data_IF_358378771653
#
_entry.id   IF_358378771653
#
_cell.length_a   1.000
_cell.length_b   1.000
_cell.length_c   1.000
_cell.angle_alpha   90.00
_cell.angle_beta   90.00
_cell.angle_gamma   90.00
#
_symmetry.space_group_name_H-M   'P 1'
#
loop_
_entity.id
_entity.type
_entity.pdbx_description
1 polymer ?
#
# COMPACT_ATOMS: atom_id res chain seq x y z
N UNK A 1 -23.17 -4.76 -9.62
CA UNK A 1 -21.94 -4.48 -8.83
C UNK A 1 -21.82 -3.67 -7.63
N UNK A 2 -21.16 -4.26 -5.99
CA UNK A 2 -21.51 -3.00 -5.23
C UNK A 2 -19.71 -2.84 -4.94
N UNK A 3 -18.89 -1.91 -4.85
CA UNK A 3 -17.57 -1.35 -4.62
C UNK A 3 -17.35 -0.56 -4.11
N UNK A 4 -16.55 -1.18 -3.01
CA UNK A 4 -16.25 0.53 -2.11
C UNK A 4 -14.49 0.12 -1.25
N UNK A 5 -14.30 0.80 -1.34
CA UNK A 5 -12.69 1.58 -0.39
C UNK A 5 -13.14 2.06 1.08
N UNK A 6 -12.04 0.98 1.82
CA UNK A 6 -12.53 1.27 3.33
C UNK A 6 -11.13 1.49 3.79
N UNK A 7 -10.69 1.62 5.08
CA UNK A 7 -9.60 2.01 5.62
C UNK A 7 -9.15 0.34 6.25
N UNK A 8 -8.13 -0.30 6.03
CA UNK A 8 -8.43 -2.28 6.55
C UNK A 8 -8.41 -1.75 8.20
N UNK A 9 -8.98 -2.62 8.66
CA UNK A 9 -8.73 -3.05 9.67
C UNK A 9 -7.81 -4.88 10.36
N UNK A 10 -7.61 -4.82 11.47
CA UNK A 10 -7.16 -5.78 12.25
C UNK A 10 -7.70 -7.49 11.85
N UNK A 11 -9.26 -7.36 11.49
CA UNK A 11 -10.05 -8.19 10.55
C UNK A 11 -10.12 -8.87 9.27
N UNK A 12 -9.07 -8.04 8.72
CA UNK A 12 -8.70 -8.15 7.42
C UNK A 12 -7.37 -8.67 7.08
N UNK A 13 -6.95 -8.90 8.14
CA UNK A 13 -5.54 -9.44 7.92
C UNK A 13 -4.95 -10.60 7.24
N UNK A 14 -6.15 -11.42 7.67
CA UNK A 14 -6.08 -12.89 6.42
C UNK A 14 -6.43 -12.63 5.02
N UNK A 15 -7.08 -11.72 4.51
CA UNK A 15 -7.20 -11.09 3.16
C UNK A 15 -6.72 -10.11 2.85
N UNK A 16 -6.22 -9.87 3.28
CA UNK A 16 -4.57 -9.02 2.72
C UNK A 16 -3.20 -10.06 2.02
N UNK A 17 -3.20 -10.69 3.20
CA UNK A 17 -2.11 -12.04 3.43
C UNK A 17 -2.30 -12.79 2.48
N UNK A 18 -3.63 -13.32 1.94
CA UNK A 18 -4.13 -14.11 0.69
C UNK A 18 -4.14 -13.24 -0.54
N UNK A 19 -4.01 -12.04 -0.81
CA UNK A 19 -3.64 -11.21 -1.42
C UNK A 19 -2.59 -10.62 -1.90
N UNK A 20 -2.00 -10.67 -0.79
CA UNK A 20 -0.69 -10.58 -1.20
C UNK A 20 0.53 -11.51 -1.65
N UNK A 21 0.16 -12.87 -1.00
CA UNK A 21 0.68 -13.99 -1.83
C UNK A 21 0.03 -14.41 -3.26
N UNK A 22 -0.71 -14.09 -3.65
CA UNK A 22 -1.26 -13.82 -4.80
C UNK A 22 -1.05 -13.00 -5.71
N UNK A 23 -0.57 -11.71 -5.38
CA UNK A 23 0.26 -10.85 -5.98
C UNK A 23 1.45 -10.74 -6.37
N UNK A 24 2.66 -10.80 -5.22
CA UNK A 24 3.85 -11.36 -5.40
C UNK A 24 4.58 -12.53 -5.14
N UNK A 25 5.94 -12.59 -5.37
CA UNK A 25 6.49 -13.60 -4.67
C UNK A 25 6.96 -13.36 -3.29
N UNK A 26 6.82 -15.01 -2.48
CA UNK A 26 7.03 -14.77 -1.39
C UNK A 26 8.32 -14.33 -0.45
N UNK A 27 9.57 -13.55 -0.83
CA UNK A 27 10.23 -13.48 -0.78
C UNK A 27 10.00 -11.43 -0.83
N UNK A 28 8.67 -10.95 -1.18
CA UNK A 28 8.57 -9.18 -1.69
C UNK A 28 7.30 -9.31 -0.82
N UNK A 29 6.42 -10.33 -1.10
CA UNK A 29 4.84 -9.90 -0.21
C UNK A 29 5.15 -9.63 1.35
N UNK A 30 4.44 -8.35 1.24
CA UNK A 30 4.19 -7.63 3.04
C UNK A 30 3.55 -8.46 3.87
N UNK A 31 4.18 -8.15 5.19
CA UNK A 31 4.07 -9.48 6.46
C UNK A 31 2.92 -8.40 7.01
N UNK A 32 1.74 -9.61 7.94
CA UNK A 32 0.42 -8.88 9.04
C UNK A 32 0.76 -7.75 9.17
N UNK A 33 2.22 -7.02 9.72
CA UNK A 33 2.57 -6.39 10.77
C UNK A 33 1.93 -4.68 10.24
N UNK A 34 1.73 -4.23 9.29
CA UNK A 34 1.33 -3.05 8.06
C UNK A 34 0.01 -3.30 8.25
N UNK A 35 -0.50 -1.53 8.06
CA UNK A 35 -2.13 -1.47 7.74
C UNK A 35 -2.15 -0.40 7.12
N UNK A 36 -3.00 -0.77 5.90
CA UNK A 36 -3.38 1.13 5.14
C UNK A 36 -4.64 0.76 4.71
N UNK A 37 -4.75 1.00 3.07
CA UNK A 37 -6.59 0.64 2.85
C UNK A 37 -6.64 -0.95 1.53
N UNK A 38 -7.80 -0.68 1.65
CA UNK A 38 -8.51 -2.10 1.27
C UNK A 38 -10.14 -1.66 0.08
N UNK A 39 -9.68 -2.06 -1.18
CA UNK A 39 -10.82 -2.04 -2.08
C UNK A 39 -11.93 -3.32 -2.13
N UNK A 40 -12.90 -4.16 -1.89
CA UNK A 40 -13.90 -4.61 -1.49
C UNK A 40 -14.65 -4.70 -2.42
N UNK A 41 -15.40 -6.34 -2.99
CA UNK A 41 -16.38 -6.10 -3.93
C UNK A 41 -17.36 -7.14 -3.22
N UNK A 42 -18.35 -6.97 -2.97
CA UNK A 42 -19.98 -7.65 -2.41
C UNK A 42 -20.22 -8.66 -3.16
N UNK A 43 -19.80 -9.22 -4.82
CA UNK A 43 -20.00 -10.55 -5.84
C UNK A 43 -19.41 -10.53 -6.77
N UNK A 44 -18.41 -11.84 -6.17
CA UNK A 44 -17.31 -12.20 -6.76
C UNK A 44 -17.58 -12.56 -8.17
N UNK A 45 -18.81 -12.80 -8.53
CA UNK A 45 -19.06 -13.59 -9.78
C UNK A 45 -19.05 -12.41 -10.97
N UNK A 46 -19.06 -11.41 -10.24
CA UNK A 46 -19.09 -10.61 -11.30
C UNK A 46 -18.34 -10.04 -11.58
N UNK A 47 -17.67 -9.19 -13.11
CA UNK A 47 -16.55 -8.33 -13.59
C UNK A 47 -16.33 -7.24 -12.79
N UNK A 48 -15.32 -7.13 -12.74
CA UNK A 48 -14.67 -5.68 -11.93
C UNK A 48 -15.19 -4.24 -12.02
N UNK A 49 -15.81 -3.90 -11.08
CA UNK A 49 -16.35 -3.05 -10.86
C UNK A 49 -16.17 -1.14 -11.91
N UNK A 50 -16.80 -0.47 -12.62
CA UNK A 50 -16.55 0.92 -13.42
C UNK A 50 -15.52 1.84 -12.11
N UNK A 51 -14.56 1.76 -12.28
CA UNK A 51 -13.63 2.89 -11.36
C UNK A 51 -14.08 3.74 -10.54
N UNK A 52 -15.53 4.52 -11.60
CA UNK A 52 -15.63 5.33 -11.02
C UNK A 52 -17.34 5.67 -10.41
N UNK A 53 -17.30 4.22 -10.24
CA UNK A 53 -18.69 3.73 -9.75
C UNK A 53 -18.43 3.24 -7.85
N UNK A 54 -16.97 3.29 -8.15
CA UNK A 54 -16.66 2.54 -6.53
C UNK A 54 -16.92 3.61 -5.07
N UNK A 55 -17.40 3.05 -4.17
CA UNK A 55 -17.95 3.97 -3.00
C UNK A 55 -16.41 4.43 -2.12
N UNK A 56 -16.03 5.46 -1.92
CA UNK A 56 -15.44 5.69 -0.14
C UNK A 56 -16.11 5.84 1.17
N UNK A 57 -15.31 4.89 1.68
CA UNK A 57 -16.20 5.06 2.81
C UNK A 57 -14.86 5.19 4.03
N UNK A 58 -15.58 6.16 5.05
CA UNK A 58 -14.71 7.01 5.97
C UNK A 58 -14.63 6.41 7.74
N UNK A 59 -15.79 5.62 7.64
CA UNK A 59 -15.72 4.88 8.84
C UNK A 59 -15.67 3.51 8.92
N UNK A 60 -14.98 2.70 9.43
CA UNK A 60 -14.83 1.35 9.87
C UNK A 60 -16.01 0.45 10.18
N UNK A 61 -17.29 1.77 9.98
CA UNK A 61 -18.57 0.97 9.89
C UNK A 61 -19.45 0.19 8.15
N UNK A 62 -18.42 -1.16 7.95
CA UNK A 62 -18.96 -1.76 7.37
C UNK A 62 -19.35 -3.14 8.11
N UNK A 63 -20.04 -3.07 8.74
CA UNK A 63 -21.00 -4.31 9.32
C UNK A 63 -21.25 -5.49 8.40
N UNK A 64 -20.73 -5.83 7.00
CA UNK A 64 -20.47 -6.61 5.73
C UNK A 64 -19.42 -7.30 5.74
N UNK A 65 -19.22 -8.42 6.25
CA UNK A 65 -18.18 -9.32 6.18
C UNK A 65 -18.34 -10.27 4.66
N UNK A 66 -19.90 -10.11 4.09
CA UNK A 66 -20.21 -10.55 2.93
C UNK A 66 -18.83 -10.42 1.63
N UNK A 67 -18.06 -9.64 1.90
CA UNK A 67 -17.11 -8.84 0.10
C UNK A 67 -15.83 -10.25 0.54
N UNK A 68 -15.41 -9.62 -0.80
CA UNK A 68 -14.12 -10.08 -1.16
C UNK A 68 -13.13 -8.82 -1.47
N UNK A 69 -12.18 -8.93 -0.68
CA UNK A 69 -10.86 -8.02 -0.91
C UNK A 69 -10.29 -8.23 -2.04
N UNK A 70 -9.89 -7.50 -3.48
CA UNK A 70 -9.34 -7.44 -4.66
C UNK A 70 -8.14 -6.62 -4.81
N UNK A 71 -8.05 -5.13 -3.97
CA UNK A 71 -7.05 -4.73 -4.21
C UNK A 71 -6.87 -4.07 -2.48
N UNK A 72 -5.44 -3.58 -2.50
CA UNK A 72 -4.96 -2.73 -1.30
C UNK A 72 -3.77 -1.93 -1.24
N UNK A 73 -3.76 -0.93 -0.06
CA UNK A 73 -2.33 -0.72 -0.31
C UNK A 73 -2.06 -0.38 1.41
N UNK A 74 -0.67 -0.85 1.22
CA UNK A 74 0.37 -0.99 3.30
C UNK A 74 0.72 0.16 2.79
N UNK A 75 1.07 0.98 4.40
CA UNK A 75 2.39 1.71 4.13
C UNK A 75 2.55 2.09 5.42
N UNK A 76 3.71 2.76 5.68
CA UNK A 76 4.05 3.58 7.18
C UNK A 76 4.75 4.32 6.76
N UNK A 77 4.88 5.16 7.97
CA UNK A 77 5.72 6.70 7.98
C UNK A 77 7.19 6.22 8.02
N UNK A 78 8.26 7.09 7.39
CA UNK A 78 9.40 6.93 7.37
C UNK A 78 10.05 8.38 7.66
N UNK A 79 11.69 8.27 7.66
CA UNK A 79 12.26 9.62 7.78
C UNK A 79 12.91 9.75 6.82
N UNK A 80 13.18 9.37 5.94
CA UNK A 80 14.16 9.25 4.74
C UNK A 80 13.30 9.59 3.76
N UNK A 81 13.67 9.99 2.73
CA UNK A 81 13.11 10.69 1.66
C UNK A 81 13.01 9.58 0.56
N UNK A 82 13.64 8.62 0.30
CA UNK A 82 13.89 7.46 -0.26
C UNK A 82 13.94 6.24 0.42
N UNK A 83 13.71 4.86 -0.30
CA UNK A 83 13.02 4.26 0.81
C UNK A 83 14.55 3.31 1.04
N UNK A 84 14.76 2.83 2.23
CA UNK A 84 15.96 2.22 2.64
C UNK A 84 15.17 1.51 3.57
N UNK A 85 16.38 -0.21 3.49
CA UNK A 85 16.39 -1.64 3.92
C UNK A 85 15.05 -1.43 5.09
N UNK A 86 15.67 -0.18 6.16
CA UNK A 86 15.30 -0.65 7.49
C UNK A 86 14.28 0.48 6.91
N UNK A 87 13.58 0.90 6.58
CA UNK A 87 11.85 1.01 6.33
C UNK A 87 10.78 0.16 6.33
N UNK A 88 11.59 -0.78 5.25
CA UNK A 88 11.13 -2.30 5.00
C UNK A 88 10.94 -3.79 6.26
N UNK A 89 11.92 -3.02 7.21
CA UNK A 89 11.40 -3.96 8.27
C UNK A 89 10.35 -3.47 9.13
N UNK A 90 10.94 -4.12 10.45
CA UNK A 90 10.43 -4.04 11.77
C UNK A 90 10.92 -4.48 12.83
N UNK A 91 10.76 -3.70 14.00
CA UNK A 91 11.42 -3.75 15.19
C UNK A 91 11.15 -5.10 15.48
N UNK A 92 11.77 -6.11 15.96
CA UNK A 92 11.83 -7.09 16.08
C UNK A 92 11.05 -8.12 17.60
N UNK A 93 11.05 -6.97 18.47
CA UNK A 93 10.88 -6.82 19.96
C UNK A 93 9.15 -6.60 20.17
N UNK A 94 8.63 -5.92 18.99
CA UNK A 94 7.77 -5.48 19.11
C UNK A 94 6.54 -5.56 19.76
N UNK A 95 6.52 -7.21 19.73
CA UNK A 95 5.40 -8.08 21.12
C UNK A 95 5.48 -7.67 22.37
N UNK A 96 6.91 -7.13 22.77
CA UNK A 96 7.13 -8.37 23.85
C UNK A 96 7.26 -6.26 24.43
N UNK A 97 7.70 -5.41 23.99
CA UNK A 97 8.04 -3.61 23.75
C UNK A 97 7.22 -3.19 22.86
N UNK A 98 6.25 -2.89 22.83
CA UNK A 98 4.89 -2.06 22.22
C UNK A 98 5.78 -0.67 21.97
N UNK A 99 6.29 -0.01 22.86
CA UNK A 99 6.54 1.68 22.93
C UNK A 99 8.07 1.56 22.95
N UNK A 100 8.57 0.27 22.81
CA UNK A 100 10.42 0.76 22.18
C UNK A 100 10.37 1.84 20.89
N UNK A 101 11.42 2.72 21.27
CA UNK A 101 11.51 3.36 19.76
C UNK A 101 12.69 2.52 19.32
N UNK A 102 11.73 2.10 17.81
CA UNK A 102 12.91 1.23 16.83
C UNK A 102 13.12 1.85 15.55
N UNK A 103 14.21 2.03 15.53
CA UNK A 103 14.76 2.68 14.13
C UNK A 103 14.39 2.14 13.33
N UNK A 104 13.64 0.58 12.61
CA UNK A 104 13.76 0.07 11.82
C UNK A 104 11.72 0.36 11.67
N UNK A 105 11.26 0.01 10.41
CA UNK A 105 9.83 0.07 10.33
C UNK A 105 9.07 1.74 10.04
N UNK A 106 7.86 1.55 10.94
CA UNK A 106 7.27 2.82 11.23
C UNK A 106 7.93 3.91 12.02
N UNK A 107 8.23 4.96 11.32
CA UNK A 107 8.60 6.01 12.24
C UNK A 107 7.25 7.27 12.46
N UNK A 108 6.78 7.47 13.29
CA UNK A 108 5.47 8.23 13.52
C UNK A 108 5.90 9.63 13.04
N UNK A 109 7.42 9.94 13.43
CA UNK A 109 7.39 11.51 13.54
C UNK A 109 7.93 11.85 11.94
N UNK A 110 8.39 10.59 11.24
CA UNK A 110 8.56 10.66 9.60
C UNK A 110 7.47 11.82 8.78
N UNK A 111 8.55 12.23 8.09
CA UNK A 111 7.82 13.16 6.99
C UNK A 111 7.75 12.54 5.79
N UNK A 112 8.01 11.29 5.55
CA UNK A 112 7.59 10.28 4.26
C UNK A 112 6.77 9.52 4.25
N UNK A 113 5.72 8.91 3.96
CA UNK A 113 5.18 8.01 3.64
C UNK A 113 5.60 6.70 2.64
N UNK A 114 6.02 5.48 3.12
CA UNK A 114 7.06 4.58 2.85
C UNK A 114 5.50 3.67 2.36
N UNK A 115 5.05 3.61 1.01
CA UNK A 115 4.14 2.75 0.75
C UNK A 115 5.04 1.50 0.08
N UNK A 116 4.82 0.14 0.83
CA UNK A 116 5.19 -0.82 0.87
C UNK A 116 4.33 -2.25 -0.10
N UNK A 117 3.12 -1.65 0.07
CA UNK A 117 2.62 -2.35 -1.07
C UNK A 117 1.19 -1.98 -2.01
N UNK A 118 1.63 -2.13 -3.16
CA UNK A 118 -0.08 -2.02 -3.98
C UNK A 118 -0.46 -3.17 -4.84
N UNK A 119 -0.93 -4.09 -4.26
CA UNK A 119 -1.55 -5.09 -4.73
C UNK A 119 -2.60 -5.27 -4.91
N UNK A 120 -3.32 -5.94 -6.44
CA UNK A 120 -4.49 -5.97 -6.94
C UNK A 120 -4.61 -7.33 -7.25
N UNK A 121 -5.59 -7.96 -7.01
CA UNK A 121 -5.64 -9.32 -7.13
C UNK A 121 -5.71 -9.74 -8.55
N UNK A 122 -4.93 -11.30 -9.33
CA UNK A 122 -4.27 -11.41 -10.59
C UNK A 122 -5.81 -11.15 -11.82
N UNK A 123 -6.88 -11.53 -11.43
CA UNK A 123 -8.16 -11.44 -11.79
C UNK A 123 -8.74 -10.12 -11.92
N UNK A 124 -8.69 -9.13 -11.90
CA UNK A 124 -9.01 -8.03 -11.24
C UNK A 124 -7.65 -7.22 -11.74
N UNK A 125 -6.58 -7.31 -12.09
CA UNK A 125 -5.86 -6.56 -12.75
C UNK A 125 -6.38 -6.11 -13.73
N UNK A 126 -5.33 -4.83 -14.74
CA UNK A 126 -5.26 -4.55 -15.90
C UNK A 126 -6.86 -3.38 -15.95
N UNK A 127 -7.84 -3.46 -14.86
CA UNK A 127 -8.98 -2.97 -15.35
C UNK A 127 -9.45 -1.67 -14.13
N UNK A 128 -7.59 -1.37 -14.04
CA UNK A 128 -7.67 0.62 -13.85
C UNK A 128 -7.65 0.94 -12.18
N UNK A 129 -8.09 -0.47 -11.38
CA UNK A 129 -8.11 -0.56 -9.94
C UNK A 129 -7.60 -0.36 -9.46
N UNK A 130 -5.67 -0.42 -9.74
CA UNK A 130 -4.45 -0.31 -8.87
C UNK A 130 -4.08 1.44 -9.08
N UNK A 131 -4.75 2.24 -10.31
CA UNK A 131 -4.94 3.65 -10.82
C UNK A 131 -5.85 4.04 -9.63
N UNK A 132 -6.99 3.75 -9.63
CA UNK A 132 -8.01 3.96 -8.81
C UNK A 132 -7.72 4.39 -7.47
N UNK A 133 -7.36 3.00 -6.71
CA UNK A 133 -6.60 2.70 -5.25
C UNK A 133 -5.71 3.56 -4.90
N UNK A 134 -5.11 4.20 -5.79
CA UNK A 134 -3.31 4.68 -5.58
C UNK A 134 -3.85 6.18 -5.57
N UNK A 135 -4.95 6.75 -6.39
CA UNK A 135 -5.33 8.02 -6.48
C UNK A 135 -6.04 8.32 -5.06
N UNK A 136 -6.91 7.35 -5.33
CA UNK A 136 -7.27 7.27 -3.52
C UNK A 136 -6.64 7.25 -2.18
N UNK A 137 -5.30 6.94 -2.51
CA UNK A 137 -4.21 6.73 -1.77
C UNK A 137 -4.03 7.98 -1.41
N UNK A 138 -3.66 8.14 -2.22
CA UNK A 138 -2.67 9.86 -2.66
C UNK A 138 -3.49 11.18 -2.14
N UNK A 139 -5.06 11.06 -1.85
CA UNK A 139 -5.67 12.26 -1.45
C UNK A 139 -6.26 11.98 -0.30
N UNK A 140 -5.89 10.84 0.51
CA UNK A 140 -6.15 10.44 1.87
C UNK A 140 -4.99 11.11 2.64
N UNK A 141 -3.74 10.63 1.88
CA UNK A 141 -2.14 11.14 2.88
C UNK A 141 -2.13 12.60 2.35
N UNK A 142 -2.72 12.79 1.39
CA UNK A 142 -2.50 14.63 1.09
C UNK A 142 -3.24 15.07 2.66
N UNK A 143 -4.14 14.70 2.53
CA UNK A 143 -4.38 15.24 4.32
C UNK A 143 -3.84 15.07 5.40
N UNK A 144 -3.39 14.40 5.66
CA UNK A 144 -2.21 13.74 6.55
C UNK A 144 -1.22 15.51 7.40
N UNK A 145 -1.48 15.54 8.37
CA UNK A 145 -0.40 16.97 8.90
C UNK A 145 1.10 16.15 9.06
N UNK A 146 2.03 16.93 8.53
CA UNK A 146 3.17 16.82 8.56
C UNK A 146 3.88 15.75 7.27
N UNK A 147 3.18 15.30 6.47
CA UNK A 147 3.60 14.43 5.12
C UNK A 147 3.89 15.19 4.06
N UNK A 148 5.13 15.01 3.66
CA UNK A 148 5.49 15.76 2.40
C UNK A 148 5.37 14.80 1.26
N UNK A 149 5.33 13.43 1.45
CA UNK A 149 5.78 12.69 0.67
C UNK A 149 5.26 11.54 0.53
N UNK A 150 5.22 10.42 -0.59
CA UNK A 150 4.98 9.11 -0.78
C UNK A 150 6.11 8.42 -1.50
N UNK A 151 6.80 7.66 -0.73
CA UNK A 151 8.35 6.99 -1.25
C UNK A 151 8.06 5.41 -1.53
N UNK A 152 8.12 5.00 -2.95
CA UNK A 152 8.09 3.62 -3.13
C UNK A 152 9.55 2.77 -4.03
N UNK A 153 9.40 1.79 -3.22
CA UNK A 153 10.36 0.77 -4.54
C UNK A 153 9.48 0.03 -5.40
N UNK A 154 9.93 0.23 -6.47
CA UNK A 154 9.25 -0.14 -7.44
C UNK A 154 10.48 -1.02 -9.13
N UNK A 155 10.07 -2.25 -9.76
CA UNK A 155 10.61 -2.55 -10.96
C UNK A 155 10.54 -1.66 -12.08
N UNK A 156 11.48 -1.90 -12.63
CA UNK A 156 12.19 -1.12 -13.87
C UNK A 156 10.84 -0.73 -14.77
N UNK A 157 10.08 -1.99 -14.71
CA UNK A 157 9.05 -2.22 -15.86
C UNK A 157 8.02 -1.81 -15.41
N UNK A 158 7.83 -1.12 -14.30
CA UNK A 158 6.33 -0.70 -13.45
C UNK A 158 6.78 1.04 -13.24
N UNK A 159 8.44 1.33 -13.80
CA UNK A 159 8.58 2.98 -13.75
C UNK A 159 7.38 3.84 -14.29
N UNK A 160 7.35 3.67 -15.81
CA UNK A 160 6.36 4.38 -16.70
C UNK A 160 4.56 4.27 -16.19
N UNK A 161 4.36 3.04 -15.27
CA UNK A 161 2.92 2.92 -14.60
C UNK A 161 2.92 4.32 -13.33
N UNK A 162 4.33 4.23 -12.57
CA UNK A 162 4.03 5.80 -11.87
C UNK A 162 4.60 6.76 -11.88
N UNK A 163 5.31 6.90 -12.74
CA UNK A 163 5.25 8.23 -13.57
C UNK A 163 4.05 8.62 -14.09
N UNK A 164 2.88 8.28 -14.83
CA UNK A 164 1.99 8.63 -15.07
C UNK A 164 0.61 8.51 -14.54
N UNK A 165 0.96 8.14 -13.14
CA UNK A 165 0.59 8.76 -11.55
C UNK A 165 0.96 9.89 -10.96
N UNK A 166 2.25 10.51 -11.31
CA UNK A 166 2.61 12.03 -11.23
C UNK A 166 4.21 11.39 -10.17
N UNK A 167 4.38 10.36 -9.58
CA UNK A 167 5.72 10.16 -9.15
C UNK A 167 6.75 10.93 -10.19
N UNK A 168 8.15 11.05 -9.68
CA UNK A 168 9.03 11.22 -9.53
C UNK A 168 10.02 10.16 -9.68
N UNK A 169 10.44 9.78 -10.94
CA UNK A 169 11.69 9.02 -10.82
C UNK A 169 13.32 9.33 -10.69
N UNK A 170 14.01 8.67 -9.74
CA UNK A 170 14.95 8.85 -9.08
C UNK A 170 16.26 8.20 -9.28
N UNK A 171 15.79 7.02 -10.35
CA UNK A 171 16.80 6.01 -10.57
C UNK A 171 17.21 4.72 -9.84
N UNK A 172 18.38 3.72 -9.87
CA UNK A 172 17.62 2.79 -9.52
C UNK A 172 18.37 2.77 -7.75
N UNK A 173 17.39 1.87 -6.72
CA UNK A 173 17.56 2.36 -5.51
C UNK A 173 19.12 1.67 -4.94
N UNK A 174 19.00 1.95 -3.88
CA UNK A 174 20.14 1.33 -3.15
C UNK A 174 19.81 0.28 -1.87
N UNK A 175 18.37 0.44 -2.13
CA UNK A 175 17.44 -0.95 -1.03
C UNK A 175 17.58 -1.74 -2.20
N UNK A 176 18.06 -2.77 -0.90
CA UNK A 176 18.45 -4.13 -1.66
C UNK A 176 17.50 -5.11 -1.24
N UNK A 177 16.33 -4.47 -0.46
CA UNK A 177 14.93 -5.79 0.35
C UNK A 177 14.41 -6.60 -1.12
N UNK A 178 14.47 -7.68 -0.28
CA UNK A 178 14.17 -8.99 -1.21
C UNK A 178 15.24 -9.67 -2.37
N UNK A 179 16.46 -8.88 -2.12
CA UNK A 179 17.72 -9.03 -2.92
C UNK A 179 17.41 -8.33 -4.53
N UNK A 180 16.55 -8.30 -5.24
CA UNK A 180 16.48 -7.46 -6.14
C UNK A 180 16.85 -6.05 -6.63
N UNK A 181 16.76 -5.80 -7.92
CA UNK A 181 16.89 -4.24 -8.43
C UNK A 181 16.17 -3.29 -8.25
N UNK A 182 15.87 -2.35 -7.52
CA UNK A 182 14.92 -1.49 -7.07
C UNK A 182 14.78 -0.11 -7.96
N UNK A 183 14.15 0.66 -8.21
CA UNK A 183 13.83 1.80 -8.58
C UNK A 183 12.96 2.90 -7.52
N UNK A 184 13.98 4.01 -7.39
CA UNK A 184 13.13 4.79 -6.17
C UNK A 184 12.37 5.80 -6.60
N UNK A 185 11.53 6.17 -6.51
CA UNK A 185 10.28 7.06 -6.81
C UNK A 185 9.22 7.66 -5.61
N UNK A 186 9.14 9.25 -5.95
CA UNK A 186 8.26 9.95 -5.04
C UNK A 186 7.56 10.30 -5.31
N UNK A 187 6.45 10.85 -4.86
CA UNK A 187 5.04 11.74 -4.74
C UNK A 187 5.33 12.78 -3.93
N UNK A 188 5.72 13.89 -4.36
CA UNK A 188 6.13 14.93 -3.56
C UNK A 188 4.34 16.08 -3.69
N UNK A 189 3.73 16.44 -2.18
CA UNK A 189 3.12 17.16 -2.02
C UNK A 189 2.67 18.32 -1.97
N UNK A 190 3.94 19.06 -3.02
CA UNK A 190 4.42 20.53 -2.98
C UNK A 190 2.73 21.02 -3.62
#
# INVERSE_FOLDING_TARGET
MAAYIRPLSSLDLDRCAALESAAFPPSEAATYEKLCYGLFLRNPDATAPDPSTVQVLSSAEAQDNEGILVAHTIATRAKATLIVDQDMDYPKDWKTNPRAVADAGHQPSGTSVALHSLAVSPDYQRQGLGKLLMGKYIEQVKKLHGVERIAILTYDRLVPYYEKLGFKNHGKSAATYAGVSWYDLTYDFS
#
